data_IF_633330607805
#
_entry.id   IF_633330607805
#
_cell.length_a   1.000
_cell.length_b   1.000
_cell.length_c   1.000
_cell.angle_alpha   90.00
_cell.angle_beta   90.00
_cell.angle_gamma   90.00
#
_symmetry.space_group_name_H-M   'P 1'
#
loop_
_entity.id
_entity.type
_entity.pdbx_description
1 polymer ?
#
# COMPACT_ATOMS: atom_id res chain seq x y z
N UNK A 1 8.77 15.84 -7.45
CA UNK A 1 8.33 15.10 -6.19
C UNK A 1 7.32 15.34 -5.29
N UNK A 2 6.99 13.92 -5.18
CA UNK A 2 5.91 13.28 -4.62
C UNK A 2 5.65 14.05 -3.57
N UNK A 3 5.87 14.69 -2.29
CA UNK A 3 5.76 15.14 -1.25
C UNK A 3 5.04 16.56 -1.31
N UNK A 4 5.16 16.93 -2.79
CA UNK A 4 4.20 17.86 -2.93
C UNK A 4 2.82 18.13 -3.38
N UNK A 5 1.69 18.86 -2.08
CA UNK A 5 0.67 18.55 -1.89
C UNK A 5 0.18 17.64 -1.05
N UNK A 6 0.98 16.84 -0.26
CA UNK A 6 0.65 15.95 0.64
C UNK A 6 0.61 16.56 2.16
N UNK A 7 0.93 17.67 2.49
CA UNK A 7 1.17 18.06 3.83
C UNK A 7 -0.72 19.04 3.94
N UNK A 8 -1.11 18.57 5.12
CA UNK A 8 -2.58 19.11 5.21
C UNK A 8 -3.44 18.10 5.10
N UNK A 9 -4.78 18.73 5.65
CA UNK A 9 -5.94 17.68 5.25
C UNK A 9 -7.00 17.95 4.44
N UNK A 10 -7.76 16.83 3.31
CA UNK A 10 -8.58 17.57 2.69
C UNK A 10 -8.79 18.30 2.05
N UNK A 11 -9.51 19.45 0.96
CA UNK A 11 -9.39 19.85 0.32
C UNK A 11 -7.71 20.82 0.34
N UNK A 12 -7.20 21.14 1.47
CA UNK A 12 -5.88 22.01 1.07
C UNK A 12 -4.56 20.91 0.31
N UNK A 13 -4.52 19.94 0.43
CA UNK A 13 -3.60 19.22 0.17
C UNK A 13 -4.25 18.25 -1.27
N UNK A 14 -5.13 18.44 -1.88
CA UNK A 14 -6.10 17.49 -3.28
C UNK A 14 -6.11 16.50 -2.91
N UNK A 15 -6.49 15.98 -1.35
CA UNK A 15 -6.55 14.52 -1.10
C UNK A 15 -5.19 13.51 -2.12
N UNK A 16 -4.33 14.17 -1.79
CA UNK A 16 -3.13 13.41 -2.33
C UNK A 16 -1.99 12.61 -1.05
N UNK A 17 -1.36 11.45 -1.31
CA UNK A 17 -0.48 10.51 -0.47
C UNK A 17 0.47 10.79 -1.03
N UNK A 18 1.55 10.77 -0.05
CA UNK A 18 3.01 10.89 -0.25
C UNK A 18 4.01 9.71 -0.43
N UNK A 19 3.00 8.05 -0.72
CA UNK A 19 3.82 7.06 -0.46
C UNK A 19 4.42 6.38 -2.08
N UNK A 20 4.83 5.36 -1.94
CA UNK A 20 5.28 4.50 -3.08
C UNK A 20 4.75 3.92 -3.87
N UNK A 21 4.22 4.60 -5.39
CA UNK A 21 3.44 4.03 -6.07
C UNK A 21 4.24 3.33 -7.65
N UNK A 22 3.77 2.79 -8.35
CA UNK A 22 4.00 2.05 -9.84
C UNK A 22 3.50 2.88 -10.63
N UNK A 23 3.98 2.89 -12.06
CA UNK A 23 2.72 3.67 -12.82
C UNK A 23 1.44 2.93 -13.13
N UNK A 24 0.35 3.55 -12.59
CA UNK A 24 -0.45 2.80 -12.94
C UNK A 24 -1.06 1.52 -12.21
N UNK A 25 0.17 1.46 -10.79
CA UNK A 25 -0.03 0.20 -10.37
C UNK A 25 -1.63 -0.18 -9.56
N UNK A 26 -1.65 -1.31 -9.59
CA UNK A 26 -2.52 -1.80 -8.41
C UNK A 26 -2.46 -1.56 -7.03
N UNK A 27 -1.41 -1.01 -6.96
CA UNK A 27 -0.59 -0.54 -4.96
C UNK A 27 -0.22 0.61 -5.05
N UNK A 28 -0.34 1.09 -3.89
CA UNK A 28 -0.35 2.15 -3.46
C UNK A 28 0.25 2.28 -1.94
N UNK A 29 1.43 2.25 -1.78
CA UNK A 29 1.77 1.60 -0.47
C UNK A 29 2.45 3.18 0.20
N UNK A 30 1.46 3.55 1.20
CA UNK A 30 1.66 4.61 1.69
C UNK A 30 1.11 4.81 2.98
N UNK A 31 1.65 5.88 3.61
CA UNK A 31 0.31 6.43 5.17
C UNK A 31 -0.98 6.79 5.09
N UNK A 32 -1.98 6.14 6.02
CA UNK A 32 -3.24 6.01 5.64
C UNK A 32 -3.58 7.54 5.06
N UNK A 33 -4.11 8.02 4.33
CA UNK A 33 -4.40 9.44 4.53
C UNK A 33 -6.08 10.12 5.02
N UNK A 34 -6.90 8.94 5.46
CA UNK A 34 -8.13 8.77 5.48
C UNK A 34 -8.54 8.37 6.98
N UNK A 35 -7.51 7.84 7.20
CA UNK A 35 -7.91 6.73 8.71
C UNK A 35 -7.37 7.44 9.85
N UNK A 36 -7.70 7.48 10.74
CA UNK A 36 -7.12 8.08 11.98
C UNK A 36 -6.44 7.30 12.77
N UNK A 37 -6.22 5.69 12.23
CA UNK A 37 -5.62 4.95 13.13
C UNK A 37 -4.35 5.30 11.93
N UNK A 38 -3.19 5.53 12.25
CA UNK A 38 -1.80 4.92 11.68
C UNK A 38 -1.21 3.97 10.81
N UNK A 39 -0.98 3.88 10.43
CA UNK A 39 -0.27 2.46 9.26
C UNK A 39 0.41 2.97 8.21
N UNK A 40 0.48 1.65 7.22
CA UNK A 40 0.74 1.83 6.04
C UNK A 40 0.12 0.98 5.03
N UNK A 41 -0.72 0.95 4.65
CA UNK A 41 -1.97 0.93 3.61
C UNK A 41 -1.80 0.81 2.24
N UNK A 42 -2.03 -0.49 1.73
CA UNK A 42 -1.82 -1.07 0.48
C UNK A 42 -2.23 -0.38 -0.87
N UNK A 43 -3.58 -0.21 -0.63
CA UNK A 43 -4.65 0.62 -1.36
C UNK A 43 -4.85 1.90 -1.41
N UNK A 44 -5.10 3.19 -2.60
CA UNK A 44 -5.77 4.04 -1.85
C UNK A 44 -5.82 5.06 -3.21
N UNK A 45 -7.16 5.92 -3.49
CA UNK A 45 -7.15 6.60 -4.70
C UNK A 45 -6.46 7.89 -5.05
N UNK A 46 -5.99 8.51 -5.79
CA UNK A 46 -5.38 9.88 -5.74
C UNK A 46 -6.28 10.68 -5.88
N UNK A 47 -6.22 11.59 -5.03
CA UNK A 47 -7.34 12.98 -5.59
C UNK A 47 -9.17 12.31 -5.19
N UNK A 48 -9.07 10.99 -4.78
CA UNK A 48 -10.56 11.03 -3.94
C UNK A 48 -11.02 11.76 -3.23
N UNK A 49 -12.00 12.33 -3.46
CA UNK A 49 -12.45 13.89 -2.42
C UNK A 49 -13.36 13.34 -1.39
N UNK A 50 -13.20 11.81 -1.12
CA UNK A 50 -13.95 11.14 0.23
C UNK A 50 -13.24 9.80 0.76
N UNK A 51 -13.20 9.28 1.68
CA UNK A 51 -12.38 8.40 2.20
C UNK A 51 -12.88 7.58 1.44
N UNK A 52 -12.43 6.26 1.52
CA UNK A 52 -12.42 4.94 0.57
C UNK A 52 -10.94 4.19 0.69
N UNK A 53 -11.34 2.72 0.46
CA UNK A 53 -9.92 1.97 0.30
C UNK A 53 -9.18 1.93 1.69
N UNK A 54 -7.74 1.98 1.64
CA UNK A 54 -6.77 2.03 2.83
C UNK A 54 -6.94 0.83 3.58
N UNK A 55 -7.04 -0.21 3.04
CA UNK A 55 -7.35 -1.46 3.23
C UNK A 55 -5.96 -2.06 4.03
N UNK A 56 -5.37 -3.01 4.80
CA UNK A 56 -4.69 -4.03 5.19
C UNK A 56 -3.24 -3.16 5.85
N UNK A 57 -3.80 -1.76 6.71
CA UNK A 57 -2.60 -1.22 7.36
C UNK A 57 -1.56 -1.94 8.17
N UNK A 58 -0.25 -1.98 7.49
CA UNK A 58 0.72 -2.61 8.88
C UNK A 58 1.79 -1.15 9.14
N UNK A 59 1.67 -1.54 10.67
CA UNK A 59 2.42 -0.75 11.72
C UNK A 59 3.53 -1.47 12.37
N UNK A 60 4.64 -1.05 12.25
CA UNK A 60 6.19 -1.83 13.10
C UNK A 60 6.10 -0.78 14.31
N UNK A 61 5.71 -1.54 15.53
CA UNK A 61 5.77 -1.03 16.99
C UNK A 61 7.04 -1.78 18.01
N UNK A 62 7.79 -0.87 18.83
CA UNK A 62 8.91 -1.31 19.70
C UNK A 62 8.04 -1.64 21.15
N UNK A 63 7.60 -3.12 21.23
CA UNK A 63 6.93 -4.00 22.32
C UNK A 63 5.72 -4.03 21.88
N UNK A 64 4.63 -3.80 23.26
CA UNK A 64 3.40 -4.00 22.75
C UNK A 64 2.17 -2.84 22.59
N UNK A 65 2.07 -2.45 21.53
CA UNK A 65 1.18 -1.34 21.28
C UNK A 65 0.97 -0.04 21.86
N UNK A 66 1.66 1.01 21.58
CA UNK A 66 1.15 2.41 21.18
C UNK A 66 1.48 3.00 19.90
N UNK A 67 0.38 3.63 18.91
CA UNK A 67 0.83 4.40 17.85
C UNK A 67 1.10 6.19 18.47
N UNK A 68 1.75 5.99 16.93
CA UNK A 68 2.33 7.65 16.91
C UNK A 68 2.31 8.76 15.77
N UNK A 69 2.68 9.79 15.45
CA UNK A 69 2.00 9.90 14.04
C UNK A 69 3.50 10.38 13.78
N UNK A 70 3.81 9.71 12.14
CA UNK A 70 4.87 9.74 11.69
C UNK A 70 5.58 11.22 10.88
N UNK A 71 6.46 10.88 10.93
CA UNK A 71 7.50 12.39 10.50
C UNK A 71 8.07 11.81 9.22
N UNK A 72 8.06 12.77 8.06
CA UNK A 72 8.07 11.75 6.46
C UNK A 72 10.13 12.28 6.89
N UNK A 73 10.81 11.72 6.37
CA UNK A 73 12.20 11.85 5.95
C UNK A 73 12.42 11.72 4.77
N UNK A 74 12.14 11.15 3.38
CA UNK A 74 12.02 10.96 1.97
C UNK A 74 11.20 10.44 1.02
N UNK A 75 10.60 11.20 -0.01
CA UNK A 75 9.85 10.42 -0.69
C UNK A 75 10.40 10.99 -2.37
N UNK A 76 10.41 9.91 -3.33
CA UNK A 76 10.52 10.11 -4.68
C UNK A 76 9.28 8.99 -5.05
N UNK A 77 9.42 8.66 -6.15
CA UNK A 77 8.47 7.70 -7.15
C UNK A 77 8.95 6.76 -7.12
N UNK A 78 7.79 5.32 -6.69
CA UNK A 78 8.52 4.03 -6.23
C UNK A 78 9.18 3.64 -5.00
N UNK A 79 9.39 5.18 -3.90
CA UNK A 79 10.22 5.04 -2.76
C UNK A 79 9.28 6.40 -1.97
N UNK A 80 9.34 5.55 -0.54
CA UNK A 80 8.74 6.36 0.83
C UNK A 80 9.58 6.00 2.01
N UNK A 81 9.85 6.91 2.72
CA UNK A 81 10.53 6.57 3.83
C UNK A 81 10.26 7.64 5.47
N UNK A 82 10.08 6.56 5.97
CA UNK A 82 9.65 7.54 6.97
C UNK A 82 9.81 7.07 8.77
N UNK A 83 10.00 8.02 9.83
CA UNK A 83 10.38 7.73 11.12
C UNK A 83 8.97 7.10 11.82
N UNK A 84 8.92 5.99 12.25
CA UNK A 84 7.64 5.78 13.32
C UNK A 84 8.36 5.60 14.79
N UNK A 85 7.57 5.88 15.74
CA UNK A 85 7.24 5.63 17.04
C UNK A 85 8.59 6.18 17.78
N UNK A 86 9.25 7.47 16.43
CA UNK A 86 10.40 8.19 17.17
C UNK A 86 11.81 7.75 16.34
N UNK A 87 11.61 6.75 16.19
CA UNK A 87 13.08 5.92 16.08
C UNK A 87 13.42 4.46 15.37
N UNK A 88 11.90 4.25 14.98
CA UNK A 88 11.81 3.08 13.56
C UNK A 88 11.40 3.74 12.53
N UNK A 89 12.77 3.16 11.64
CA UNK A 89 12.83 3.96 10.17
C UNK A 89 12.09 2.88 9.60
N UNK A 90 10.55 3.03 8.75
CA UNK A 90 10.08 1.99 7.89
C UNK A 90 10.30 3.08 6.31
N UNK A 91 10.66 2.13 5.49
CA UNK A 91 10.87 2.42 4.06
C UNK A 91 9.97 1.30 3.00
N UNK A 92 9.37 2.32 2.35
CA UNK A 92 8.30 1.22 1.46
C UNK A 92 8.77 1.32 -0.06
N UNK A 93 8.48 0.27 -0.90
CA UNK A 93 8.37 0.24 -2.37
C UNK A 93 7.73 -0.78 -2.95
N UNK A 94 7.64 -0.59 -4.53
CA UNK A 94 6.01 -1.12 -4.84
C UNK A 94 6.78 -2.08 -5.94
N UNK A 95 6.28 -3.04 -6.75
CA UNK A 95 5.83 -2.92 -7.24
C UNK A 95 4.81 -3.18 -8.42
N UNK A 96 3.79 -3.36 -9.13
CA UNK A 96 2.92 -3.32 -10.10
C UNK A 96 1.43 -3.86 -9.21
N UNK A 97 1.93 -4.88 -8.38
CA UNK A 97 0.68 -5.79 -8.08
C UNK A 97 1.25 -5.67 -6.28
N UNK A 98 2.62 -5.54 -5.99
CA UNK A 98 3.15 -6.03 -4.64
C UNK A 98 3.32 -4.46 -3.77
N UNK A 99 3.72 -4.66 -2.72
CA UNK A 99 4.18 -3.78 -1.80
C UNK A 99 5.50 -4.45 -1.30
N UNK A 100 6.77 -3.92 -0.86
CA UNK A 100 7.43 -4.55 0.05
C UNK A 100 7.93 -3.47 1.20
N UNK A 101 7.92 -3.60 2.28
CA UNK A 101 8.61 -2.79 3.31
C UNK A 101 10.00 -3.43 3.90
N UNK A 102 10.84 -2.18 4.67
CA UNK A 102 12.08 -2.58 5.57
C UNK A 102 11.61 -1.60 6.26
N UNK A 103 11.37 -2.46 7.75
CA UNK A 103 11.24 -1.90 8.68
C UNK A 103 12.49 -1.86 9.74
N UNK A 104 13.64 -1.16 10.09
CA UNK A 104 14.66 -0.53 10.61
C UNK A 104 14.44 -0.29 12.49
N UNK A 105 14.65 -1.35 13.34
CA UNK A 105 14.81 -0.98 14.80
C UNK A 105 15.54 -0.75 15.52
N UNK A 106 15.29 0.08 16.48
CA UNK A 106 16.89 0.77 17.37
C UNK A 106 17.47 0.12 17.39
N UNK A 107 19.19 0.01 17.91
CA UNK A 107 20.04 -0.90 18.37
C UNK A 107 20.48 -1.19 19.49
N UNK A 108 19.46 -0.79 20.35
CA UNK A 108 18.99 -1.35 21.84
C UNK A 108 17.58 -2.07 21.73
N UNK A 109 17.12 -2.45 20.81
CA UNK A 109 16.14 -2.81 20.76
C UNK A 109 15.75 -4.41 20.96
N UNK A 110 15.56 -5.64 21.21
CA UNK A 110 15.52 -6.54 21.50
C UNK A 110 13.99 -7.01 20.54
N UNK A 111 13.17 -6.46 20.72
CA UNK A 111 11.84 -7.11 19.97
C UNK A 111 11.03 -5.82 19.47
N UNK A 112 10.54 -6.41 18.05
CA UNK A 112 10.08 -5.53 17.29
C UNK A 112 9.12 -6.49 16.98
N UNK A 113 7.58 -5.46 16.60
CA UNK A 113 6.38 -5.85 16.24
C UNK A 113 5.58 -5.19 14.82
N UNK A 114 5.40 -6.10 14.18
CA UNK A 114 4.79 -6.14 13.22
C UNK A 114 2.89 -6.05 13.38
N UNK A 115 2.26 -5.33 13.02
CA UNK A 115 0.50 -5.45 12.83
C UNK A 115 0.05 -5.25 11.77
N UNK A 116 -0.83 -6.41 11.50
CA UNK A 116 -1.22 -5.90 10.39
C UNK A 116 -2.57 -6.17 10.73
N UNK A 117 -3.33 -4.64 9.76
CA UNK A 117 -4.75 -4.82 10.31
C UNK A 117 -5.71 -5.65 8.89
N UNK A 118 -6.24 -7.22 9.17
CA UNK A 118 -7.38 -7.39 8.48
C UNK A 118 -8.33 -6.98 8.36
N UNK A 119 -9.22 -6.54 8.94
CA UNK A 119 -10.85 -5.90 9.30
C UNK A 119 -10.51 -4.18 8.84
N UNK A 120 -9.53 -3.52 8.95
CA UNK A 120 -9.10 -2.06 8.84
C UNK A 120 -9.51 -1.19 7.47
N UNK A 121 -9.78 -0.59 7.10
CA UNK A 121 -10.18 0.54 6.24
C UNK A 121 -10.58 1.87 6.57
N UNK A 122 -10.65 2.91 5.46
CA UNK A 122 -10.74 3.99 5.78
C UNK A 122 -12.62 4.10 5.84
N UNK A 123 -13.23 3.03 5.28
CA UNK A 123 -14.17 3.26 5.35
C UNK A 123 -15.10 1.99 6.21
N UNK A 124 -16.42 1.88 6.16
CA UNK A 124 -16.98 0.61 7.11
C UNK A 124 -16.57 -0.98 6.47
N UNK A 125 -16.02 -2.03 6.99
CA UNK A 125 -15.98 -2.73 6.36
C UNK A 125 -17.24 -3.90 6.30
N UNK A 126 -17.63 -4.54 5.64
CA UNK A 126 -18.99 -5.37 5.70
C UNK A 126 -18.36 -6.82 6.23
N UNK A 127 -17.21 -7.17 5.92
CA UNK A 127 -16.75 -8.53 5.84
C UNK A 127 -15.02 -8.76 5.93
N UNK A 128 -14.34 -9.19 6.92
CA UNK A 128 -13.03 -9.46 6.42
C UNK A 128 -12.67 -10.60 7.19
N UNK A 129 -11.48 -11.44 6.94
CA UNK A 129 -11.05 -12.37 7.54
C UNK A 129 -9.41 -12.45 7.13
N UNK A 130 -8.78 -13.09 8.45
CA UNK A 130 -7.51 -13.01 7.84
C UNK A 130 -7.07 -14.50 8.98
N UNK A 131 -5.71 -15.31 8.47
CA UNK A 131 -5.52 -16.26 8.78
C UNK A 131 -3.90 -16.47 8.87
N UNK A 132 -3.23 -16.19 10.31
CA UNK A 132 -1.69 -16.81 10.05
C UNK A 132 -1.71 -18.19 9.75
N UNK A 133 -0.77 -17.97 8.37
CA UNK A 133 -0.69 -19.74 7.61
C UNK A 133 0.58 -20.30 7.78
N UNK A 134 1.49 -19.69 8.49
CA UNK A 134 3.02 -19.85 8.96
C UNK A 134 3.59 -18.90 9.98
N UNK A 135 4.84 -19.25 11.00
CA UNK A 135 5.50 -18.48 11.31
C UNK A 135 5.97 -16.88 11.30
N UNK A 136 5.78 -17.10 9.38
CA UNK A 136 6.38 -15.88 8.67
C UNK A 136 5.11 -15.67 7.86
N UNK A 137 3.72 -16.03 7.31
CA UNK A 137 3.09 -15.72 6.63
C UNK A 137 1.67 -15.36 7.17
N UNK A 138 0.60 -14.69 6.40
CA UNK A 138 -0.64 -14.24 6.90
C UNK A 138 -1.08 -14.20 5.12
N UNK A 139 -2.65 -14.12 4.70
CA UNK A 139 -3.39 -14.15 3.99
C UNK A 139 -4.76 -13.55 4.47
N UNK A 140 -5.44 -13.19 3.60
CA UNK A 140 -6.58 -12.54 4.20
C UNK A 140 -7.90 -12.29 3.10
N UNK A 141 -8.91 -11.24 3.25
CA UNK A 141 -9.69 -10.87 2.81
C UNK A 141 -10.45 -9.66 3.20
N UNK A 142 -10.39 -8.47 2.66
CA UNK A 142 -11.64 -6.99 3.17
C UNK A 142 -12.63 -6.76 2.19
N UNK A 143 -13.73 -7.01 2.39
CA UNK A 143 -15.14 -6.43 1.76
C UNK A 143 -15.66 -5.58 2.68
N UNK A 144 -15.80 -4.33 1.17
CA UNK A 144 -16.92 -2.98 1.73
C UNK A 144 -16.76 -2.36 0.20
N UNK A 145 -16.98 -0.72 0.81
CA UNK A 145 -16.73 0.24 0.19
C UNK A 145 -18.04 0.50 -0.20
N UNK A 146 -17.64 2.37 0.74
CA UNK A 146 -18.08 3.54 0.24
C UNK A 146 -17.37 4.65 -0.12
N UNK A 147 -18.15 5.28 -0.80
CA UNK A 147 -17.25 6.56 -1.85
C UNK A 147 -18.42 7.50 -1.78
N UNK A 148 -18.09 8.95 -1.01
CA UNK A 148 -19.31 10.22 -0.70
C UNK A 148 -20.52 9.48 -0.59
N UNK A 149 -21.08 8.49 0.34
CA UNK A 149 -22.04 8.42 1.08
C UNK A 149 -22.87 7.07 0.10
N UNK A 150 -22.00 7.06 -1.28
CA UNK A 150 -22.60 5.78 -2.18
C UNK A 150 -22.11 4.26 -1.85
N UNK A 151 -22.80 3.52 -1.75
CA UNK A 151 -22.27 2.37 -1.55
C UNK A 151 -21.38 1.96 -3.05
N UNK A 152 -20.04 1.64 -2.47
CA UNK A 152 -19.19 0.99 -4.03
C UNK A 152 -18.59 -0.03 -3.18
N UNK A 153 -19.41 -1.11 -3.49
CA UNK A 153 -18.90 -2.44 -3.24
C UNK A 153 -17.55 -3.11 -4.09
N UNK A 154 -16.43 -3.71 -2.91
CA UNK A 154 -15.64 -4.08 -3.39
C UNK A 154 -14.96 -4.58 -2.75
N UNK A 155 -13.83 -6.57 -3.02
CA UNK A 155 -13.59 -7.00 -2.31
C UNK A 155 -11.71 -7.38 -2.93
N UNK A 156 -11.47 -6.98 -1.57
CA UNK A 156 -9.77 -7.55 -1.76
C UNK A 156 -9.31 -8.50 -1.11
N UNK A 157 -8.08 -9.02 -1.89
CA UNK A 157 -7.20 -10.01 -1.11
C UNK A 157 -6.05 -9.92 -0.92
N UNK A 158 -5.14 -10.80 0.06
CA UNK A 158 -4.01 -10.57 0.02
C UNK A 158 -3.28 -11.87 0.66
N UNK A 159 -1.92 -11.42 0.46
CA UNK A 159 -0.89 -12.52 1.02
C UNK A 159 -0.01 -11.71 1.47
N UNK A 160 0.63 -11.82 2.67
CA UNK A 160 1.72 -10.99 3.04
C UNK A 160 2.56 -12.18 3.91
N UNK A 161 4.12 -11.89 3.85
CA UNK A 161 5.13 -12.40 3.95
C UNK A 161 6.18 -11.82 4.75
N UNK A 162 7.26 -12.71 5.90
CA UNK A 162 8.13 -11.56 6.17
C UNK A 162 9.82 -12.64 5.94
N UNK A 163 11.14 -12.03 5.90
CA UNK A 163 12.07 -12.37 6.09
C UNK A 163 12.77 -13.14 6.74
N UNK A 164 11.84 -13.20 8.19
CA UNK A 164 12.13 -13.89 9.03
C UNK A 164 10.72 -14.25 10.04
N UNK A 165 11.07 -15.76 11.03
CA UNK A 165 10.40 -16.41 11.37
C UNK A 165 9.85 -15.69 12.92
N UNK A 166 8.66 -14.84 13.20
CA UNK A 166 8.48 -14.79 14.41
C UNK A 166 8.48 -15.60 15.79
N UNK A 167 9.03 -14.90 16.74
CA UNK A 167 8.74 -15.75 17.88
C UNK A 167 7.51 -15.63 18.61
N UNK A 168 7.01 -15.11 18.32
CA UNK A 168 4.59 -14.84 18.71
C UNK A 168 4.30 -14.05 18.00
N UNK A 169 3.19 -14.98 17.64
CA UNK A 169 2.49 -14.38 16.82
C UNK A 169 0.74 -14.37 17.36
N UNK A 170 -0.06 -13.50 17.19
CA UNK A 170 -1.42 -14.00 17.24
C UNK A 170 -2.52 -12.93 16.64
N UNK A 171 -3.49 -13.00 17.14
CA UNK A 171 -4.70 -11.86 16.89
C UNK A 171 -4.69 -10.93 17.59
N UNK A 172 -5.32 -10.04 17.04
CA UNK A 172 -6.09 -8.91 17.80
C UNK A 172 -7.38 -8.37 17.38
N UNK A 173 -8.69 -7.95 18.19
CA UNK A 173 -9.87 -7.15 17.62
C UNK A 173 -10.09 -6.37 18.84
N UNK A 174 -10.03 -5.01 18.03
CA UNK A 174 -10.66 -3.68 18.74
C UNK A 174 -9.04 -3.62 19.39
N UNK A 175 -9.02 -3.51 21.00
CA UNK A 175 -7.81 -3.45 21.79
C UNK A 175 -7.24 -4.67 22.53
N UNK A 176 -7.95 -5.89 22.15
CA UNK A 176 -7.99 -7.12 22.76
C UNK A 176 -7.28 -7.67 21.93
N UNK A 177 -5.81 -8.28 22.43
CA UNK A 177 -4.72 -8.89 22.11
C UNK A 177 -4.77 -10.83 22.46
N UNK A 178 -4.54 -11.28 21.33
CA UNK A 178 -5.23 -13.04 21.54
C UNK A 178 -4.16 -13.67 21.20
N UNK A 179 -2.61 -13.72 21.76
CA UNK A 179 -1.85 -14.50 21.60
C UNK A 179 -1.84 -16.28 20.92
N UNK A 180 -1.12 -17.08 20.45
CA UNK A 180 -0.98 -17.88 19.92
C UNK A 180 -2.65 -18.46 18.77
N UNK A 181 -3.36 -17.48 18.72
CA UNK A 181 -4.62 -17.60 17.77
C UNK A 181 -3.93 -17.06 16.29
N UNK A 182 -4.52 -18.08 15.74
CA UNK A 182 -4.44 -17.49 13.52
C UNK A 182 -5.43 -17.54 13.02
N UNK A 183 -6.29 -16.68 13.51
CA UNK A 183 -7.55 -16.45 12.63
C UNK A 183 -8.16 -15.53 13.51
N UNK A 184 -7.84 -14.33 12.50
CA UNK A 184 -9.53 -12.94 13.01
C UNK A 184 -10.74 -12.78 11.96
N UNK A 185 -11.23 -11.94 12.37
CA UNK A 185 -12.54 -11.72 11.55
C UNK A 185 -13.17 -10.59 11.96
N UNK A 186 -13.92 -9.64 11.12
CA UNK A 186 -14.63 -8.90 11.16
C UNK A 186 -13.66 -7.33 10.95
N UNK A 187 -14.78 -6.79 11.60
CA UNK A 187 -14.27 -4.95 11.28
C UNK A 187 -13.26 -4.75 12.80
N UNK A 188 -12.09 -4.30 12.48
CA UNK A 188 -11.56 -3.98 13.89
C UNK A 188 -10.85 -5.01 14.02
N UNK A 189 -10.30 -6.05 13.28
CA UNK A 189 -9.25 -7.35 13.41
C UNK A 189 -8.55 -7.04 12.83
N UNK A 190 -7.28 -8.37 13.21
CA UNK A 190 -5.82 -8.48 12.46
C UNK A 190 -5.31 -9.37 13.18
N UNK A 191 -3.76 -9.46 12.40
CA UNK A 191 -2.66 -10.08 13.24
C UNK A 191 -1.61 -9.34 13.24
N UNK A 192 -0.75 -10.06 14.30
CA UNK A 192 0.70 -9.63 15.10
C UNK A 192 1.63 -10.29 14.63
N UNK A 193 3.04 -9.92 14.66
CA UNK A 193 3.80 -10.70 14.24
C UNK A 193 5.07 -10.30 15.34
N UNK A 194 6.17 -11.19 15.79
CA UNK A 194 7.02 -10.25 17.08
C UNK A 194 7.96 -10.97 16.44
N UNK A 195 9.17 -10.40 16.78
CA UNK A 195 10.32 -11.16 15.95
C UNK A 195 11.37 -10.49 17.02
N UNK A 196 12.80 -11.32 17.39
CA UNK A 196 13.94 -11.09 17.65
C UNK A 196 14.85 -10.04 16.49
N UNK A 197 14.55 -8.66 16.91
CA UNK A 197 15.70 -7.82 16.32
C UNK A 197 17.02 -7.26 17.17
N UNK A 198 17.17 -8.39 17.95
CA UNK A 198 18.41 -8.06 18.84
C UNK A 198 20.12 -8.10 17.79
N UNK A 199 19.98 -9.01 16.84
CA UNK A 199 20.59 -9.81 15.78
C UNK A 199 20.39 -8.73 14.55
N UNK A 200 19.24 -8.98 13.92
CA UNK A 200 19.18 -8.21 12.92
C UNK A 200 17.77 -7.30 13.47
N UNK A 201 18.03 -6.22 13.06
CA UNK A 201 17.94 -4.91 13.08
C UNK A 201 16.80 -4.28 12.06
N UNK A 202 16.28 -4.80 10.85
CA UNK A 202 15.44 -5.08 9.96
C UNK A 202 15.01 -6.37 9.76
N UNK A 203 13.24 -6.10 9.82
CA UNK A 203 12.67 -7.05 9.24
C UNK A 203 11.74 -6.70 7.71
N UNK A 204 11.72 -7.24 6.96
CA UNK A 204 10.95 -7.13 5.84
C UNK A 204 10.26 -7.51 5.81
N UNK A 205 9.03 -7.40 4.96
CA UNK A 205 7.54 -7.41 5.01
C UNK A 205 7.27 -7.08 3.14
N UNK A 206 6.09 -8.03 2.91
CA UNK A 206 5.91 -8.33 1.20
C UNK A 206 4.60 -8.52 1.38
N UNK A 207 4.04 -8.04 0.28
CA UNK A 207 2.37 -8.19 0.09
C UNK A 207 1.74 -8.32 -0.78
N UNK A 208 1.39 -9.44 -1.34
CA UNK A 208 0.93 -9.31 -2.99
C UNK A 208 -0.97 -8.94 -2.46
N UNK A 209 -1.57 -8.48 -3.91
CA UNK A 209 -3.06 -7.70 -3.75
C UNK A 209 -3.60 -8.74 -5.00
N UNK A 210 -4.76 -9.00 -4.83
CA UNK A 210 -5.71 -8.98 -5.97
C UNK A 210 -7.27 -8.74 -5.44
N UNK A 211 -7.90 -8.43 -6.82
CA UNK A 211 -9.51 -8.55 -6.73
C UNK A 211 -10.26 -8.95 -6.83
N UNK A 212 -9.58 -10.47 -7.03
CA UNK A 212 -9.95 -11.96 -7.50
C UNK A 212 -10.43 -13.04 -6.43
N UNK A 213 -8.81 -13.14 -5.96
CA UNK A 213 -8.90 -14.34 -5.06
C UNK A 213 -7.18 -14.32 -4.15
N UNK A 214 -7.41 -15.26 -3.27
CA UNK A 214 -6.44 -15.22 -2.44
C UNK A 214 -5.13 -15.88 -3.19
N UNK A 215 -5.41 -16.75 -3.84
CA UNK A 215 -4.95 -17.86 -5.02
C UNK A 215 -3.90 -16.25 -5.91
N UNK A 216 -4.87 -15.37 -6.39
CA UNK A 216 -4.12 -14.53 -7.60
C UNK A 216 -3.30 -13.75 -6.81
N UNK A 217 -4.19 -12.98 -5.30
CA UNK A 217 -3.21 -12.41 -4.99
C UNK A 217 -1.40 -13.00 -4.75
N UNK A 218 -1.69 -14.37 -4.56
CA UNK A 218 0.16 -15.05 -4.21
C UNK A 218 0.59 -15.14 -5.54
N UNK A 219 -0.36 -15.60 -6.80
CA UNK A 219 0.60 -15.59 -7.74
C UNK A 219 1.45 -14.25 -7.95
N UNK A 220 0.55 -12.91 -7.79
CA UNK A 220 0.86 -11.64 -7.85
C UNK A 220 2.56 -11.53 -6.98
N UNK A 221 2.50 -12.00 -6.08
CA UNK A 221 3.74 -11.98 -5.31
C UNK A 221 4.59 -12.71 -5.61
N UNK A 222 4.28 -14.01 -5.83
CA UNK A 222 5.59 -14.96 -6.80
C UNK A 222 6.60 -14.41 -8.18
N UNK A 223 5.33 -13.69 -8.86
CA UNK A 223 5.91 -13.36 -10.02
C UNK A 223 6.63 -12.02 -10.06
N UNK A 224 6.03 -10.99 -9.15
CA UNK A 224 6.47 -9.49 -9.20
C UNK A 224 7.46 -9.28 -8.28
N UNK A 225 7.66 -10.24 -7.17
CA UNK A 225 8.41 -9.65 -5.56
C UNK A 225 9.17 -11.39 -5.13
N UNK A 226 9.93 -12.29 -5.69
CA UNK A 226 10.19 -13.12 -5.56
C UNK A 226 11.16 -13.54 -4.12
N UNK A 227 11.94 -12.09 -4.05
CA UNK A 227 13.50 -12.05 -3.08
C UNK A 227 12.73 -11.67 -2.30
N UNK A 228 14.13 -11.26 -1.61
CA UNK A 228 14.42 -9.80 -0.15
C UNK A 228 15.19 -8.91 -0.36
N UNK A 229 15.48 -8.38 -1.56
CA UNK A 229 16.43 -7.39 -2.06
C UNK A 229 15.37 -6.49 -2.52
N UNK A 230 15.03 -5.33 -1.21
CA UNK A 230 14.48 -4.59 -1.18
C UNK A 230 14.80 -3.24 -2.06
N UNK A 231 16.55 -3.19 -2.74
CA UNK A 231 16.59 -2.01 -3.23
C UNK A 231 16.76 -2.28 -4.74
N UNK A 232 16.66 -3.58 -4.94
CA UNK A 232 16.58 -4.37 -6.49
C UNK A 232 15.07 -3.95 -6.56
N UNK A 233 13.94 -4.22 -6.05
CA UNK A 233 12.47 -3.54 -5.80
C UNK A 233 12.47 -2.03 -6.46
N UNK A 234 13.17 -1.23 -5.46
CA UNK A 234 13.16 0.07 -5.59
C UNK A 234 13.63 0.62 -6.50
N UNK A 235 14.29 0.13 -6.91
CA UNK A 235 15.50 0.21 -8.50
C UNK A 235 14.27 0.12 -9.38
N UNK A 236 14.11 -0.99 -9.66
CA UNK A 236 13.30 -1.13 -10.93
C UNK A 236 11.83 -0.58 -10.43
N UNK A 237 11.14 0.24 -9.37
CA UNK A 237 9.90 1.01 -9.15
C UNK A 237 10.46 2.22 -10.11
N UNK A 238 11.53 2.25 -9.60
CA UNK A 238 11.92 4.00 -10.28
C UNK A 238 12.66 3.90 -11.26
N UNK A 239 12.96 3.12 -12.37
CA UNK A 239 13.46 2.99 -13.75
C UNK A 239 12.12 2.90 -14.13
N UNK A 240 11.26 2.47 -13.62
CA UNK A 240 9.96 2.61 -14.75
C UNK A 240 9.24 3.81 -14.21
N UNK A 241 9.44 4.73 -13.47
CA UNK A 241 9.01 5.79 -13.33
C UNK A 241 10.06 6.61 -14.02
N UNK A 242 10.64 6.71 -14.38
CA UNK A 242 11.83 7.28 -15.39
C UNK A 242 12.10 6.96 -16.74
N UNK A 243 10.88 5.80 -17.27
CA UNK A 243 10.86 5.33 -18.37
C UNK A 243 9.44 6.24 -18.92
N UNK A 244 8.64 6.55 -17.74
CA UNK A 244 7.26 7.27 -18.23
C UNK A 244 7.51 9.00 -17.97
N UNK A 245 8.51 9.33 -16.90
CA UNK A 245 8.65 10.80 -16.76
C UNK A 245 9.39 11.68 -18.02
N UNK A 246 10.15 10.48 -18.29
CA UNK A 246 11.54 10.98 -19.47
C UNK A 246 10.78 10.62 -20.96
N UNK A 247 9.28 10.44 -20.94
CA UNK A 247 8.59 10.42 -22.05
C UNK A 247 8.56 12.27 -22.40
N UNK A 248 8.58 13.05 -21.80
CA UNK A 248 8.19 14.41 -21.99
C UNK A 248 9.71 14.89 -21.54
N UNK A 249 10.57 15.35 -21.80
CA UNK A 249 11.61 16.52 -21.53
C UNK A 249 11.45 17.94 -21.57
N UNK A 250 11.64 18.49 -20.40
CA UNK A 250 11.47 19.94 -20.02
C UNK A 250 12.90 20.65 -20.05
N UNK A 251 12.51 22.33 -20.56
CA UNK A 251 14.37 22.52 -20.02
C UNK A 251 13.68 24.19 -19.36
N UNK A 252 14.05 24.82 -19.06
CA UNK A 252 14.00 26.64 -18.26
C UNK A 252 15.21 26.57 -17.16
N UNK A 253 14.75 27.81 -16.73
CA UNK A 253 15.53 28.45 -15.66
C UNK A 253 15.36 28.60 -14.42
N UNK A 254 13.99 28.17 -14.69
CA UNK A 254 13.24 28.44 -13.01
C UNK A 254 13.18 26.68 -12.27
N UNK A 255 14.00 26.35 -11.22
CA UNK A 255 13.90 24.62 -11.14
C UNK A 255 12.71 24.40 -10.31
N UNK A 256 11.74 25.12 -9.54
CA UNK A 256 10.69 25.06 -9.26
C UNK A 256 9.62 24.93 -10.01
N UNK A 257 9.29 25.02 -11.30
CA UNK A 257 8.80 25.34 -12.37
C UNK A 257 8.53 23.46 -12.94
N UNK A 258 10.34 23.45 -12.70
CA UNK A 258 10.34 22.12 -13.44
C UNK A 258 10.21 21.12 -12.69
N UNK A 259 10.08 21.14 -11.31
CA UNK A 259 10.09 20.39 -10.42
C UNK A 259 8.01 19.79 -10.24
N UNK A 260 7.46 21.37 -10.61
CA UNK A 260 6.06 21.09 -10.65
C UNK A 260 5.46 20.46 -11.75
N UNK A 261 6.02 20.89 -12.86
CA UNK A 261 5.86 20.31 -13.93
C UNK A 261 5.93 18.39 -13.92
N UNK A 262 6.94 18.58 -13.40
CA UNK A 262 7.28 16.72 -13.51
C UNK A 262 6.52 16.14 -12.10
N UNK A 263 5.96 17.25 -10.92
CA UNK A 263 5.06 16.54 -10.07
C UNK A 263 3.47 16.32 -10.53
N UNK A 264 3.43 16.93 -11.70
CA UNK A 264 1.99 17.18 -12.35
C UNK A 264 1.95 16.07 -12.99
N UNK A 265 3.15 15.55 -13.87
CA UNK A 265 3.22 14.30 -14.44
C UNK A 265 3.74 13.45 -14.04
N UNK A 266 3.77 13.08 -12.97
CA UNK A 266 3.89 11.93 -11.74
C UNK A 266 2.60 11.37 -11.50
N UNK A 267 1.95 12.54 -10.84
CA UNK A 267 0.52 12.11 -10.58
C UNK A 267 -0.84 12.18 -11.72
N UNK A 268 -0.78 12.51 -12.88
CA UNK A 268 -1.50 12.21 -14.27
C UNK A 268 -1.06 10.52 -14.52
N UNK A 269 0.08 9.95 -14.08
CA UNK A 269 0.13 8.60 -14.25
C UNK A 269 0.11 7.56 -13.39
N UNK A 270 -0.33 7.76 -11.90
CA UNK A 270 -0.70 7.18 -10.93
C UNK A 270 -2.32 6.44 -11.42
N UNK A 271 -3.05 6.88 -11.95
CA UNK A 271 -4.34 6.30 -11.59
C UNK A 271 -4.36 6.77 -13.57
N UNK A 272 -5.68 5.99 -14.21
CA UNK A 272 -6.03 4.86 -14.06
C UNK A 272 -5.01 3.53 -13.35
N UNK A 273 -5.44 2.86 -12.45
CA UNK A 273 -5.08 2.06 -12.29
C UNK A 273 -5.13 0.22 -12.57
N UNK A 274 -4.39 -0.62 -12.95
CA UNK A 274 -4.22 -2.21 -13.31
C UNK A 274 -5.24 -2.77 -11.76
N UNK A 275 -6.06 -3.11 -12.41
CA UNK A 275 -7.01 -4.52 -11.65
C UNK A 275 -6.90 -5.99 -12.02
N UNK A 276 -6.31 -6.23 -13.13
CA UNK A 276 -6.06 -7.09 -13.46
C UNK A 276 -4.67 -7.99 -13.10
N UNK A 277 -4.82 -9.50 -12.65
CA UNK A 277 -3.63 -10.07 -12.09
C UNK A 277 -2.44 -10.64 -13.17
N UNK A 278 -1.88 -11.46 -12.64
CA UNK A 278 -0.62 -11.28 -13.64
C UNK A 278 -0.97 -13.03 -14.61
N UNK A 279 -1.93 -13.18 -14.33
CA UNK A 279 -2.65 -13.94 -14.75
C UNK A 279 -3.65 -13.87 -15.93
N UNK A 280 -3.94 -12.13 -16.14
CA UNK A 280 -5.35 -11.87 -16.79
C UNK A 280 -6.54 -11.73 -16.06
N UNK A 281 -6.93 -12.25 -15.15
CA UNK A 281 -7.90 -12.52 -14.43
C UNK A 281 -8.46 -10.78 -13.50
N UNK A 282 -9.37 -10.34 -13.69
CA UNK A 282 -10.22 -9.33 -13.30
C UNK A 282 -11.33 -9.01 -12.62
N UNK A 283 -11.91 -8.72 -11.57
CA UNK A 283 -13.46 -8.27 -11.37
C UNK A 283 -13.74 -7.28 -12.03
N UNK A 284 -15.00 -7.68 -12.92
CA UNK A 284 -15.92 -6.69 -13.57
C UNK A 284 -16.86 -5.75 -12.87
N UNK A 285 -17.09 -5.12 -13.67
CA UNK A 285 -18.21 -4.21 -13.38
C UNK A 285 -19.53 -5.15 -12.85
N UNK A 286 -19.70 -5.95 -13.69
CA UNK A 286 -20.64 -6.98 -13.24
C UNK A 286 -20.52 -8.17 -12.31
N UNK A 287 -19.21 -8.01 -11.27
CA UNK A 287 -18.99 -8.54 -10.20
C UNK A 287 -18.79 -10.03 -10.18
N UNK A 288 -18.27 -10.18 -11.83
CA UNK A 288 -18.23 -11.63 -12.43
C UNK A 288 -16.28 -11.37 -12.28
N UNK A 289 -15.88 -12.78 -12.32
CA UNK A 289 -14.81 -12.53 -12.84
C UNK A 289 -14.33 -12.92 -13.77
N UNK A 290 -13.57 -12.68 -14.88
CA UNK A 290 -13.12 -12.10 -16.27
C UNK A 290 -11.46 -12.32 -16.86
N UNK A 291 -11.45 -12.57 -17.72
CA UNK A 291 -9.85 -13.18 -18.63
C UNK A 291 -9.84 -12.52 -19.32
N UNK A 292 -8.38 -11.88 -19.81
CA UNK A 292 -8.14 -10.97 -20.15
C UNK A 292 -6.49 -10.89 -20.65
N UNK A 293 -6.35 -10.67 -22.02
CA UNK A 293 -4.93 -11.26 -22.33
C UNK A 293 -4.25 -9.56 -22.32
N UNK A 294 -4.37 -8.74 -22.46
CA UNK A 294 -3.89 -7.46 -21.90
C UNK A 294 -4.41 -7.11 -20.36
N UNK A 295 -3.83 -6.19 -19.66
CA UNK A 295 -3.81 -5.66 -18.79
C UNK A 295 -5.15 -4.65 -18.60
N UNK A 296 -5.68 -4.67 -17.96
CA UNK A 296 -7.06 -4.76 -17.41
C UNK A 296 -7.14 -3.46 -16.58
N UNK A 297 -7.74 -2.17 -16.50
CA UNK A 297 -7.63 -0.58 -15.96
C UNK A 297 -8.68 -0.13 -15.15
N UNK A 298 -8.79 -0.12 -14.17
CA UNK A 298 -9.85 0.48 -13.24
C UNK A 298 -11.05 1.92 -14.07
N UNK A 299 -12.27 1.81 -14.04
CA UNK A 299 -12.34 3.42 -14.83
C UNK A 299 -12.16 4.54 -14.12
N UNK A 300 -11.94 5.79 -14.29
CA UNK A 300 -11.26 6.76 -13.64
C UNK A 300 -12.95 8.26 -14.02
N UNK A 301 -12.66 9.30 -13.68
CA UNK A 301 -13.84 10.09 -13.59
C UNK A 301 -13.31 11.33 -15.25
N UNK A 302 -14.03 10.72 -16.26
CA UNK A 302 -13.81 11.89 -17.83
C UNK A 302 -13.77 13.30 -17.22
N UNK A 303 -15.21 13.50 -16.14
CA UNK A 303 -14.77 14.56 -15.91
C UNK A 303 -14.00 15.78 -15.73
N UNK A 304 -12.54 14.73 -14.52
CA UNK A 304 -11.83 15.45 -14.15
C UNK A 304 -10.50 15.22 -14.69
N UNK A 305 -10.68 14.41 -15.88
CA UNK A 305 -9.61 14.18 -16.89
C UNK A 305 -9.64 14.29 -18.15
N UNK A 306 -10.70 14.42 -18.96
CA UNK A 306 -11.20 15.14 -20.17
C UNK A 306 -10.42 16.13 -20.63
N UNK A 307 -9.77 16.85 -20.00
CA UNK A 307 -8.91 17.76 -20.60
C UNK A 307 -7.50 17.09 -20.30
N UNK A 308 -6.57 16.79 -21.44
CA UNK A 308 -4.88 16.66 -21.37
C UNK A 308 -4.64 15.41 -20.99
N UNK A 309 -5.30 14.90 -19.64
CA UNK A 309 -5.00 13.59 -18.82
C UNK A 309 -5.02 12.89 -19.90
N UNK A 310 -6.44 12.63 -20.21
CA UNK A 310 -7.10 11.44 -21.75
C UNK A 310 -5.85 11.70 -22.99
N UNK A 311 -5.52 12.44 -23.61
CA UNK A 311 -4.80 12.62 -24.86
C UNK A 311 -3.51 12.31 -24.11
N UNK A 312 -2.82 12.48 -23.08
CA UNK A 312 -1.51 12.30 -22.75
C UNK A 312 -1.70 10.53 -22.16
N UNK A 313 -3.01 9.85 -22.06
CA UNK A 313 -2.66 8.69 -21.96
C UNK A 313 -2.73 7.42 -23.44
N UNK A 314 -3.67 8.35 -24.44
CA UNK A 314 -4.22 7.62 -25.22
C UNK A 314 -2.39 7.70 -26.53
#
# INVERSE_FOLDING_TARGET
>A
NTLIGTKGVGLTSGYLYPGATYPYGMVQFTPSYFSKRSGFVINQLSGGGCEHMGNFPTFPVKGKLKMSPDNILKGHAGYYEAMVQEDIKAKLTVTERTGMANYEYPADQQYGTVIIGGGISATPIEQAAIVITAPNKCEGYAEGGNFCGLRTPYKVYFVAEFDADALESGTWKRDELKPNTTFAEGEYSGVYFTFDVSKKKNIQYKIGVSYVSVENARENLKAENTGWDFLQIQNQAESKWNDYLGKIEVEGTNPDRITQFYTHLYRSFIHPNVCSDVNGEYMGADFKVHKSRSKHYTSFSNWDTYRTQIQLLA
#
